data_IF_186618874469
#
_entry.id   IF_186618874469
#
_cell.length_a   1.000
_cell.length_b   1.000
_cell.length_c   1.000
_cell.angle_alpha   90.00
_cell.angle_beta   90.00
_cell.angle_gamma   90.00
#
_symmetry.space_group_name_H-M   'P 1'
#
loop_
_entity.id
_entity.type
_entity.pdbx_description
1 polymer ?
#
# COMPACT_ATOMS: atom_id res chain seq x y z
N UNK A 1 36.11 20.93 -80.08
CA UNK A 1 36.70 20.85 -79.02
C UNK A 1 35.35 22.05 -78.37
N UNK A 2 34.20 20.96 -77.97
CA UNK A 2 32.70 21.34 -77.07
C UNK A 2 33.11 20.91 -76.09
N UNK A 3 32.59 21.66 -74.76
CA UNK A 3 32.63 21.61 -73.78
C UNK A 3 31.40 20.81 -72.98
N UNK A 4 32.02 19.74 -72.14
CA UNK A 4 31.77 19.21 -71.70
C UNK A 4 30.44 19.91 -70.35
N UNK A 5 28.99 19.66 -70.25
CA UNK A 5 28.56 19.99 -69.06
C UNK A 5 28.38 20.03 -67.61
N UNK A 6 28.45 20.92 -66.78
CA UNK A 6 28.54 20.59 -65.39
C UNK A 6 28.17 19.35 -64.33
N UNK A 7 28.44 18.54 -64.26
CA UNK A 7 27.66 17.97 -62.91
C UNK A 7 27.32 18.18 -61.89
N UNK A 8 26.34 18.30 -61.85
CA UNK A 8 25.50 18.79 -60.95
C UNK A 8 24.99 17.72 -59.89
N UNK A 9 26.05 17.97 -58.72
CA UNK A 9 25.79 16.89 -57.18
C UNK A 9 24.86 17.29 -56.28
N UNK A 10 23.65 17.36 -57.00
CA UNK A 10 22.41 17.51 -56.31
C UNK A 10 21.73 16.29 -55.23
N UNK A 11 22.40 15.19 -54.76
CA UNK A 11 21.45 14.49 -55.05
C UNK A 11 21.89 14.35 -53.57
N UNK A 12 23.18 15.02 -52.63
CA UNK A 12 23.68 14.87 -51.32
C UNK A 12 22.72 16.53 -50.92
N UNK A 13 22.49 17.16 -51.14
CA UNK A 13 22.64 18.97 -50.44
C UNK A 13 20.89 18.79 -50.04
N UNK A 14 20.14 17.39 -50.19
CA UNK A 14 18.94 17.81 -50.18
C UNK A 14 18.44 16.35 -49.21
N UNK A 15 19.28 15.55 -48.14
CA UNK A 15 19.24 14.46 -47.99
C UNK A 15 18.71 14.64 -46.62
N UNK A 16 17.29 13.98 -46.78
CA UNK A 16 16.21 14.33 -45.30
C UNK A 16 16.72 13.92 -44.09
N UNK A 17 18.23 12.59 -44.34
CA UNK A 17 19.08 12.86 -42.58
C UNK A 17 19.64 13.82 -42.14
N UNK A 18 19.69 14.87 -43.16
CA UNK A 18 20.72 15.99 -42.36
C UNK A 18 19.43 16.79 -41.91
N UNK A 19 18.25 16.74 -41.84
CA UNK A 19 16.96 17.44 -40.97
C UNK A 19 16.22 16.61 -39.95
N UNK A 20 16.80 15.24 -40.18
CA UNK A 20 16.35 14.51 -38.82
C UNK A 20 17.10 14.97 -37.20
N UNK A 21 16.33 15.68 -36.39
CA UNK A 21 17.02 15.83 -35.25
C UNK A 21 16.38 14.70 -34.16
N UNK A 22 17.62 13.74 -34.12
CA UNK A 22 17.73 12.68 -33.29
C UNK A 22 17.71 13.12 -31.95
N UNK A 23 15.87 13.19 -31.13
CA UNK A 23 16.42 13.05 -29.59
C UNK A 23 17.01 12.00 -29.14
N UNK A 24 17.71 12.11 -27.75
CA UNK A 24 18.14 10.91 -26.91
C UNK A 24 16.88 10.03 -26.46
N UNK A 25 17.35 9.27 -26.87
CA UNK A 25 16.66 8.04 -26.47
C UNK A 25 16.38 8.44 -24.92
N UNK A 26 15.24 8.00 -24.50
CA UNK A 26 14.64 8.33 -23.08
C UNK A 26 15.79 7.44 -22.01
N UNK A 27 15.99 8.42 -20.84
CA UNK A 27 16.99 7.75 -20.37
C UNK A 27 16.37 6.68 -19.50
N UNK A 28 16.23 5.31 -19.66
CA UNK A 28 15.71 4.31 -18.57
C UNK A 28 15.16 4.40 -17.53
N UNK A 29 14.38 4.34 -17.25
CA UNK A 29 13.99 4.31 -15.24
C UNK A 29 15.07 3.28 -14.88
N UNK A 30 15.74 4.23 -13.54
CA UNK A 30 16.73 3.53 -12.78
C UNK A 30 16.04 2.80 -11.95
N UNK A 31 14.97 2.45 -11.78
CA UNK A 31 14.71 1.29 -11.37
C UNK A 31 12.98 0.71 -12.46
N UNK A 32 13.37 -0.17 -13.14
CA UNK A 32 12.30 -1.09 -14.06
C UNK A 32 11.13 -1.29 -12.70
N UNK A 33 9.88 -2.03 -13.40
CA UNK A 33 8.72 -2.56 -12.35
C UNK A 33 9.28 -3.98 -11.93
N UNK A 34 9.13 -4.52 -11.29
CA UNK A 34 9.62 -6.13 -10.51
C UNK A 34 8.45 -7.01 -11.18
N UNK A 35 9.24 -7.90 -11.85
CA UNK A 35 8.35 -9.10 -12.39
C UNK A 35 8.09 -9.61 -11.57
N UNK A 36 6.65 -10.88 -12.03
CA UNK A 36 6.18 -11.25 -11.03
C UNK A 36 6.81 -12.93 -11.49
N UNK A 37 7.16 -13.55 -10.40
CA UNK A 37 7.85 -14.85 -10.30
C UNK A 37 6.53 -16.10 -10.64
N UNK A 38 7.15 -17.21 -10.34
CA UNK A 38 6.13 -18.12 -11.31
C UNK A 38 5.54 -19.02 -10.02
N UNK A 39 5.69 -18.35 -8.73
CA UNK A 39 5.07 -18.69 -7.32
C UNK A 39 4.04 -17.63 -7.24
N UNK A 40 4.23 -16.37 -7.83
CA UNK A 40 2.77 -15.23 -7.55
C UNK A 40 1.99 -15.42 -8.41
N UNK A 41 0.63 -15.23 -8.22
CA UNK A 41 -0.09 -15.56 -8.97
C UNK A 41 -0.67 -14.77 -10.29
N UNK A 42 -0.96 -15.66 -10.92
CA UNK A 42 -0.76 -15.01 -12.77
C UNK A 42 -2.04 -14.15 -12.90
N UNK A 43 -3.08 -14.11 -11.62
CA UNK A 43 -3.84 -12.81 -12.34
C UNK A 43 -3.92 -11.75 -11.27
N UNK A 44 -3.10 -11.58 -10.99
CA UNK A 44 -2.93 -10.10 -10.20
C UNK A 44 -1.91 -9.14 -11.29
N UNK A 45 -1.72 -10.37 -12.46
CA UNK A 45 -0.24 -9.56 -13.40
C UNK A 45 1.29 -9.67 -13.35
N UNK A 46 1.72 -9.24 -14.61
CA UNK A 46 3.29 -9.28 -14.45
C UNK A 46 3.75 -8.93 -14.01
N UNK A 47 3.68 -8.11 -13.25
CA UNK A 47 4.28 -6.94 -11.78
C UNK A 47 3.57 -7.28 -10.99
N UNK A 48 4.57 -6.96 -9.80
CA UNK A 48 4.35 -6.77 -8.64
C UNK A 48 5.21 -5.74 -7.58
N UNK A 49 4.27 -5.13 -6.39
CA UNK A 49 4.54 -4.05 -5.73
C UNK A 49 6.26 -4.34 -5.20
N UNK A 50 7.02 -3.46 -5.12
CA UNK A 50 8.62 -3.35 -4.23
C UNK A 50 9.36 -2.62 -3.97
N UNK A 51 9.43 -2.78 -2.86
CA UNK A 51 10.44 -2.04 -1.61
C UNK A 51 11.77 -1.97 -1.56
N UNK A 52 12.71 -1.47 -1.64
CA UNK A 52 14.08 -0.57 -1.73
C UNK A 52 14.31 -1.43 -0.48
N UNK A 53 13.71 -1.63 1.02
CA UNK A 53 13.76 -2.04 2.29
C UNK A 53 12.95 -2.04 3.29
N UNK A 54 13.18 -2.95 4.57
CA UNK A 54 11.65 -3.30 5.45
C UNK A 54 10.91 -2.06 5.67
N UNK A 55 11.94 -0.93 5.91
CA UNK A 55 11.27 0.47 6.40
C UNK A 55 10.87 1.10 5.29
N UNK A 56 11.21 0.78 4.22
CA UNK A 56 10.42 1.21 2.93
C UNK A 56 8.67 1.01 3.26
N UNK A 57 8.86 -0.53 3.02
CA UNK A 57 7.66 -1.73 3.27
C UNK A 57 6.74 -0.82 4.69
N UNK A 58 7.54 -0.88 5.81
CA UNK A 58 6.53 -0.43 7.25
C UNK A 58 5.99 0.96 6.61
N UNK A 59 6.78 1.68 6.35
CA UNK A 59 6.07 3.34 6.02
C UNK A 59 5.34 3.31 4.91
N UNK A 60 5.37 2.49 3.75
CA UNK A 60 3.91 2.42 3.14
C UNK A 60 3.01 1.80 3.78
N UNK A 61 2.92 0.97 4.64
CA UNK A 61 1.98 0.00 4.99
C UNK A 61 1.49 0.93 6.22
N UNK A 62 1.78 1.64 7.15
CA UNK A 62 1.70 2.46 8.21
C UNK A 62 0.86 3.76 7.39
N UNK A 63 0.95 3.87 5.98
CA UNK A 63 0.74 5.36 5.01
C UNK A 63 -0.93 5.08 4.59
N UNK A 64 -0.57 3.48 4.57
CA UNK A 64 -2.21 2.55 3.45
C UNK A 64 -2.94 2.84 5.27
N UNK A 65 -2.72 2.56 6.21
CA UNK A 65 -3.35 2.02 7.46
C UNK A 65 -3.79 3.73 7.75
N UNK A 66 -3.26 4.16 8.03
CA UNK A 66 -3.76 5.82 7.99
C UNK A 66 -4.67 6.37 7.80
N UNK A 67 -4.35 6.72 6.14
CA UNK A 67 -5.24 6.85 5.06
C UNK A 67 -6.75 6.12 5.05
N UNK A 68 -6.54 4.64 5.12
CA UNK A 68 -7.50 4.00 5.44
C UNK A 68 -8.47 4.46 6.38
N UNK A 69 -8.16 4.51 7.89
CA UNK A 69 -8.59 4.90 8.99
C UNK A 69 -9.34 6.53 8.94
N UNK A 70 -8.43 7.42 8.17
CA UNK A 70 -8.60 8.39 7.95
C UNK A 70 -10.36 8.72 7.41
N UNK A 71 -10.25 8.21 5.92
CA UNK A 71 -11.33 7.78 4.86
C UNK A 71 -12.44 7.33 5.34
N UNK A 72 -12.32 5.93 6.10
CA UNK A 72 -12.88 5.31 6.75
C UNK A 72 -13.93 6.08 7.94
N UNK A 73 -13.08 6.76 9.03
CA UNK A 73 -13.70 7.87 10.12
C UNK A 73 -15.04 9.16 9.47
N UNK A 74 -14.63 9.58 8.30
CA UNK A 74 -14.62 11.10 7.62
C UNK A 74 -16.30 9.98 7.09
N UNK A 75 -16.28 8.94 6.59
CA UNK A 75 -17.93 8.19 5.80
C UNK A 75 -18.54 7.74 7.06
N UNK A 76 -17.41 7.20 8.53
CA UNK A 76 -18.64 7.04 9.29
C UNK A 76 -18.71 7.70 10.09
N UNK A 77 -18.59 9.00 9.80
CA UNK A 77 -18.90 10.48 10.43
C UNK A 77 -20.50 10.57 9.49
N UNK A 78 -20.40 10.88 8.42
CA UNK A 78 -21.46 10.88 7.98
C UNK A 78 -22.83 9.77 7.96
N UNK A 79 -22.17 8.73 7.80
CA UNK A 79 -23.20 7.24 7.54
C UNK A 79 -23.82 7.83 9.42
N UNK A 80 -23.30 7.97 10.37
CA UNK A 80 -23.62 7.97 12.45
C UNK A 80 -24.74 9.14 12.15
N UNK A 81 -24.42 10.54 11.01
CA UNK A 81 -25.13 11.61 11.10
C UNK A 81 -26.36 11.10 10.92
N UNK A 82 -26.77 10.23 9.47
CA UNK A 82 -28.06 9.98 8.75
C UNK A 82 -28.49 9.26 9.59
N UNK A 83 -27.91 7.89 10.29
CA UNK A 83 -28.32 6.99 11.12
C UNK A 83 -29.13 7.46 12.42
N UNK A 84 -28.24 8.21 12.95
CA UNK A 84 -29.04 9.34 14.01
C UNK A 84 -29.95 10.08 13.54
N UNK A 85 -30.15 10.76 12.33
CA UNK A 85 -31.02 11.49 12.27
C UNK A 85 -32.28 10.74 11.89
N UNK A 86 -32.20 9.38 11.29
CA UNK A 86 -33.41 8.18 11.33
C UNK A 86 -33.87 7.67 12.53
N UNK A 87 -32.79 8.01 13.32
CA UNK A 87 -33.45 6.83 14.74
C UNK A 87 -33.63 7.98 15.47
N UNK A 88 -33.92 9.37 15.34
CA UNK A 88 -34.18 10.65 16.46
C UNK A 88 -35.25 11.10 15.33
N UNK A 89 -36.00 10.63 14.47
CA UNK A 89 -37.06 11.43 14.24
C UNK A 89 -38.65 11.36 14.99
N UNK A 90 -39.16 12.72 14.96
CA UNK A 90 -40.42 12.49 15.85
C UNK A 90 -41.43 11.99 15.04
N UNK A 91 -42.31 11.15 16.10
CA UNK A 91 -43.37 10.69 15.27
C UNK A 91 -44.73 11.35 14.05
N UNK A 92 -44.94 11.12 12.85
CA UNK A 92 -45.19 11.96 12.02
C UNK A 92 -46.46 12.36 12.41
N UNK A 93 -47.14 12.01 13.59
CA UNK A 93 -48.44 13.01 13.82
C UNK A 93 -48.09 14.12 14.99
N UNK A 94 -46.76 14.57 15.25
CA UNK A 94 -46.08 15.51 15.76
C UNK A 94 -46.61 16.83 14.99
N UNK A 95 -45.94 16.10 13.55
CA UNK A 95 -45.83 17.65 12.47
C UNK A 95 -47.20 18.46 12.07
N UNK A 96 -48.40 17.17 12.63
CA UNK A 96 -49.76 17.60 12.43
C UNK A 96 -50.25 18.57 14.01
N UNK A 97 -49.66 18.49 14.97
CA UNK A 97 -50.38 19.30 15.55
C UNK A 97 -48.75 20.81 16.14
N UNK A 98 -48.21 21.00 15.68
CA UNK A 98 -47.28 22.07 15.71
C UNK A 98 -45.82 21.90 16.85
N UNK A 99 -44.58 22.15 15.89
CA UNK A 99 -43.37 21.68 16.05
C UNK A 99 -42.98 23.04 17.32
N UNK A 100 -42.56 22.59 18.53
CA UNK A 100 -42.43 23.19 19.68
C UNK A 100 -40.49 23.30 19.52
N UNK A 101 -39.90 24.42 20.00
CA UNK A 101 -38.98 24.58 20.06
C UNK A 101 -37.75 23.70 21.06
N UNK A 102 -38.70 23.21 22.19
CA UNK A 102 -38.04 22.10 23.17
C UNK A 102 -38.32 20.59 22.49
N UNK A 103 -39.00 20.51 21.17
CA UNK A 103 -38.72 19.49 20.28
C UNK A 103 -37.82 18.93 19.37
N UNK A 104 -37.43 20.24 19.16
CA UNK A 104 -36.10 20.26 18.28
C UNK A 104 -34.78 20.32 19.37
N UNK A 105 -34.66 20.97 20.36
CA UNK A 105 -33.71 20.22 22.00
C UNK A 105 -33.51 19.34 21.66
N UNK A 106 -34.48 18.41 22.04
CA UNK A 106 -35.02 16.89 22.20
C UNK A 106 -34.19 16.01 21.07
N UNK A 107 -34.61 16.27 19.96
CA UNK A 107 -33.87 15.86 18.72
C UNK A 107 -32.58 16.15 18.58
N UNK A 108 -32.13 17.01 18.79
CA UNK A 108 -30.62 17.23 18.63
C UNK A 108 -29.88 16.94 19.67
N UNK A 109 -30.22 16.59 20.78
CA UNK A 109 -29.71 15.82 22.32
C UNK A 109 -29.33 14.13 21.89
N UNK A 110 -30.91 13.50 20.98
CA UNK A 110 -30.93 12.44 20.75
C UNK A 110 -29.89 12.36 19.63
N UNK A 111 -29.67 13.25 18.72
CA UNK A 111 -28.94 12.91 17.52
C UNK A 111 -27.24 12.90 17.86
N UNK A 112 -27.04 13.93 18.42
CA UNK A 112 -26.04 13.67 19.05
C UNK A 112 -25.25 12.60 20.33
N UNK A 113 -26.24 11.96 20.48
CA UNK A 113 -25.92 10.72 21.97
C UNK A 113 -25.94 9.77 20.61
N UNK A 114 -27.17 9.20 19.77
CA UNK A 114 -26.56 8.45 18.81
C UNK A 114 -25.68 8.31 17.90
N UNK A 115 -25.01 9.51 17.52
CA UNK A 115 -23.98 9.76 16.79
C UNK A 115 -22.18 9.45 17.29
N UNK A 116 -22.56 10.51 18.55
CA UNK A 116 -21.20 9.73 19.21
C UNK A 116 -20.73 8.00 19.65
N UNK A 117 -22.53 7.70 19.69
CA UNK A 117 -22.28 6.10 20.13
C UNK A 117 -21.95 5.35 18.67
N UNK A 118 -22.77 5.51 17.64
CA UNK A 118 -22.41 4.85 16.32
C UNK A 118 -20.86 5.14 16.19
N UNK A 119 -20.20 6.22 16.17
CA UNK A 119 -18.90 7.26 15.81
C UNK A 119 -17.81 6.61 16.64
N UNK A 120 -18.14 5.62 17.40
CA UNK A 120 -17.28 5.51 18.49
C UNK A 120 -17.04 3.71 18.02
N UNK A 121 -17.87 3.16 18.07
CA UNK A 121 -18.30 1.67 17.13
C UNK A 121 -17.35 1.80 15.90
N UNK A 122 -17.88 2.78 14.93
CA UNK A 122 -17.09 2.84 13.57
C UNK A 122 -15.50 2.91 14.02
N UNK A 123 -15.51 3.38 14.34
CA UNK A 123 -13.72 3.97 14.62
C UNK A 123 -13.10 2.16 14.83
N UNK A 124 -13.26 1.88 15.73
CA UNK A 124 -12.97 0.43 15.75
C UNK A 124 -12.66 -0.53 14.73
N UNK A 125 -13.56 -0.69 14.16
CA UNK A 125 -14.17 -1.29 12.57
C UNK A 125 -13.28 -0.69 11.64
N UNK A 126 -13.29 0.60 11.64
CA UNK A 126 -12.12 1.26 10.86
C UNK A 126 -10.83 1.07 10.79
N UNK A 127 -9.97 0.80 12.14
CA UNK A 127 -8.59 0.10 12.15
C UNK A 127 -8.63 -1.58 12.19
N UNK A 128 -9.76 -2.22 12.33
CA UNK A 128 -9.53 -3.63 11.72
C UNK A 128 -9.75 -3.40 10.28
N UNK A 129 -10.50 -2.90 9.31
CA UNK A 129 -10.99 -2.69 7.84
C UNK A 129 -9.50 -2.22 7.45
N UNK A 130 -8.63 -1.13 7.42
CA UNK A 130 -7.26 -0.71 7.36
C UNK A 130 -7.00 -1.45 7.28
N UNK A 131 -6.51 -2.38 8.62
CA UNK A 131 -5.19 -3.51 8.35
C UNK A 131 -5.58 -4.29 7.67
N UNK A 132 -6.94 -4.98 7.66
CA UNK A 132 -6.92 -6.00 6.53
C UNK A 132 -6.94 -5.96 5.49
N UNK A 133 -7.39 -4.70 4.77
CA UNK A 133 -7.13 -4.06 3.51
C UNK A 133 -5.57 -3.90 2.90
N UNK A 134 -4.96 -3.01 3.52
CA UNK A 134 -3.60 -2.82 3.73
C UNK A 134 -2.39 -4.04 3.82
N UNK A 135 -2.89 -5.04 4.58
CA UNK A 135 -2.22 -6.30 4.88
C UNK A 135 -2.32 -6.64 3.17
N UNK A 136 -3.61 -7.20 2.78
CA UNK A 136 -3.95 -8.23 2.04
C UNK A 136 -3.20 -7.57 0.20
N UNK A 137 -2.81 -6.15 0.31
CA UNK A 137 -1.97 -5.60 -0.45
C UNK A 137 -0.68 -5.12 -0.55
N UNK A 138 -0.39 -5.03 0.92
CA UNK A 138 0.90 -4.98 0.77
C UNK A 138 1.72 -7.00 1.29
N UNK A 139 1.15 -7.47 1.22
CA UNK A 139 1.66 -9.16 1.91
C UNK A 139 2.40 -9.29 0.86
N UNK A 140 2.46 -9.48 -0.42
CA UNK A 140 2.87 -10.01 -1.41
C UNK A 140 4.24 -9.17 -2.41
N UNK A 141 4.13 -8.04 -1.36
CA UNK A 141 5.05 -6.90 -1.86
C UNK A 141 6.46 -7.47 -1.29
N UNK A 142 7.47 -7.39 -2.63
CA UNK A 142 9.11 -8.02 -2.75
C UNK A 142 9.82 -6.53 -1.96
N UNK A 143 10.51 -7.30 -1.05
CA UNK A 143 11.33 -6.26 -0.33
C UNK A 143 12.75 -6.68 -0.35
N UNK A 144 14.00 -5.99 -0.61
CA UNK A 144 15.22 -6.20 -1.51
C UNK A 144 16.01 -6.40 0.21
N UNK A 145 16.62 -7.32 -0.27
CA UNK A 145 18.14 -7.83 0.23
C UNK A 145 18.91 -7.25 0.79
N UNK A 146 19.16 -5.64 0.86
CA UNK A 146 20.42 -5.17 0.79
C UNK A 146 20.99 -5.60 1.79
N UNK A 147 22.43 -6.37 1.11
CA UNK A 147 23.40 -6.92 2.51
C UNK A 147 24.12 -5.77 3.28
N UNK A 148 23.98 -4.44 3.26
CA UNK A 148 23.98 -3.73 4.62
C UNK A 148 23.01 -2.83 5.15
N UNK A 149 21.43 -3.95 5.25
CA UNK A 149 20.55 -3.48 5.61
C UNK A 149 19.91 -4.47 6.77
N UNK A 150 19.73 -5.77 6.69
CA UNK A 150 19.59 -6.69 6.90
C UNK A 150 20.38 -7.20 8.44
N UNK A 151 20.71 -6.78 8.91
CA UNK A 151 21.62 -7.47 10.33
C UNK A 151 21.69 -8.85 9.77
N UNK A 152 22.32 -9.66 10.10
CA UNK A 152 22.42 -11.17 9.81
C UNK A 152 21.69 -12.02 10.82
N UNK A 153 22.08 -11.25 12.53
CA UNK A 153 21.36 -11.93 13.48
C UNK A 153 19.79 -11.58 13.86
N UNK A 154 19.34 -10.50 12.67
CA UNK A 154 18.07 -9.69 12.68
C UNK A 154 17.49 -10.77 12.01
N UNK A 155 17.83 -11.00 10.51
CA UNK A 155 17.34 -12.14 9.75
C UNK A 155 17.20 -13.82 10.38
N UNK A 156 18.59 -14.13 11.23
CA UNK A 156 18.16 -14.99 11.71
C UNK A 156 16.88 -15.44 12.48
N UNK A 157 16.74 -14.17 13.38
CA UNK A 157 16.00 -13.85 14.79
C UNK A 157 14.38 -13.95 13.67
N UNK A 158 14.54 -13.59 13.24
CA UNK A 158 12.79 -13.41 12.23
C UNK A 158 12.85 -14.78 11.04
N UNK A 159 13.93 -15.36 11.13
CA UNK A 159 13.38 -16.83 10.04
C UNK A 159 13.67 -17.83 11.11
N UNK A 160 13.73 -17.87 12.23
CA UNK A 160 14.30 -18.54 13.73
C UNK A 160 13.03 -18.72 14.02
N UNK A 161 11.96 -17.59 13.99
CA UNK A 161 10.92 -17.62 14.55
C UNK A 161 9.61 -17.72 13.26
N UNK A 162 9.93 -17.75 12.22
CA UNK A 162 8.98 -18.61 10.99
C UNK A 162 9.44 -20.27 10.61
N UNK A 163 10.41 -20.58 11.22
CA UNK A 163 11.31 -21.66 11.70
C UNK A 163 11.22 -22.55 12.59
N UNK A 164 9.54 -23.23 12.66
CA UNK A 164 10.04 -24.17 14.00
C UNK A 164 9.24 -25.21 12.94
N UNK A 165 9.56 -25.63 11.33
CA UNK A 165 9.36 -26.34 10.99
C UNK A 165 11.28 -26.78 10.09
N UNK A 166 11.43 -27.81 10.23
CA UNK A 166 12.39 -28.80 9.60
C UNK A 166 13.42 -28.28 9.17
N UNK A 167 14.60 -28.47 9.27
CA UNK A 167 15.69 -28.13 9.03
C UNK A 167 16.56 -28.56 7.58
N UNK A 168 15.80 -29.87 6.92
CA UNK A 168 16.31 -30.31 5.89
C UNK A 168 15.96 -29.82 4.47
N UNK A 169 14.69 -28.54 4.80
CA UNK A 169 14.80 -27.78 3.37
C UNK A 169 15.15 -26.72 3.04
N UNK A 170 16.63 -26.61 3.41
CA UNK A 170 17.30 -25.47 3.61
C UNK A 170 18.37 -25.45 2.15
N UNK A 171 18.67 -26.66 1.83
CA UNK A 171 19.06 -26.80 0.44
C UNK A 171 18.67 -27.05 -0.86
N UNK A 172 17.53 -26.89 -0.65
CA UNK A 172 16.69 -27.35 -2.04
C UNK A 172 16.09 -25.43 -2.02
N UNK A 173 16.18 -24.96 -1.18
CA UNK A 173 15.24 -23.53 -1.83
C UNK A 173 16.28 -22.38 -2.15
N UNK A 174 17.59 -22.58 -2.29
CA UNK A 174 18.90 -22.31 -2.08
C UNK A 174 19.22 -22.72 -3.69
N UNK A 175 18.53 -22.36 -4.61
CA UNK A 175 19.20 -22.51 -6.09
C UNK A 175 20.06 -21.45 -6.36
N UNK A 176 21.63 -22.43 -5.58
CA UNK A 176 22.72 -20.77 -5.71
C UNK A 176 23.65 -21.32 -6.68
N UNK A 177 23.31 -22.80 -7.82
CA UNK A 177 24.26 -23.23 -8.55
C UNK A 177 24.19 -22.68 -9.99
N UNK A 178 22.91 -21.55 -10.37
CA UNK A 178 22.89 -20.98 -11.91
C UNK A 178 22.67 -19.85 -11.86
N UNK A 179 23.99 -18.44 -11.33
CA UNK A 179 23.74 -17.20 -11.81
C UNK A 179 24.68 -16.54 -12.15
N UNK A 180 25.85 -16.08 -12.44
CA UNK A 180 26.28 -14.85 -12.15
C UNK A 180 25.81 -13.88 -12.65
N UNK A 181 24.77 -12.85 -11.60
CA UNK A 181 24.75 -11.54 -11.92
C UNK A 181 24.34 -11.11 -10.76
N UNK A 182 24.58 -9.83 -10.38
CA UNK A 182 24.12 -9.43 -8.62
C UNK A 182 22.50 -9.33 -8.46
N UNK A 183 22.06 -9.91 -8.50
CA UNK A 183 20.65 -10.63 -7.99
C UNK A 183 20.36 -10.28 -6.42
N UNK A 184 19.97 -9.25 -6.17
CA UNK A 184 19.51 -8.49 -4.90
C UNK A 184 18.36 -9.19 -4.93
N UNK A 185 18.76 -10.81 -3.46
CA UNK A 185 17.74 -11.27 -3.57
C UNK A 185 16.34 -10.53 -2.90
N UNK A 186 14.44 -11.01 -3.38
CA UNK A 186 13.88 -10.25 -3.36
C UNK A 186 12.63 -11.57 -1.99
N UNK A 187 13.12 -10.87 -0.94
CA UNK A 187 11.86 -11.39 0.01
C UNK A 187 10.46 -11.13 -0.34
N UNK A 188 9.48 -11.79 -0.42
CA UNK A 188 7.99 -11.44 0.22
C UNK A 188 7.74 -10.89 1.37
N UNK A 189 6.75 -9.89 1.11
CA UNK A 189 6.95 -8.71 2.96
C UNK A 189 6.08 -10.01 3.84
N UNK A 190 5.46 -11.22 3.49
CA UNK A 190 4.76 -12.10 4.56
C UNK A 190 5.88 -13.07 4.98
N UNK A 191 6.98 -13.23 4.53
CA UNK A 191 8.14 -14.48 4.66
C UNK A 191 8.75 -13.76 5.73
N UNK A 192 8.97 -12.29 5.69
CA UNK A 192 9.42 -11.47 6.97
C UNK A 192 8.79 -10.82 7.96
N UNK A 193 7.44 -10.89 7.47
CA UNK A 193 6.85 -10.02 8.66
C UNK A 193 5.46 -11.04 9.01
N UNK A 194 5.63 -12.31 8.93
CA UNK A 194 4.57 -13.35 9.31
C UNK A 194 3.51 -12.81 9.78
N UNK A 195 2.37 -13.65 10.30
CA UNK A 195 1.29 -13.19 10.41
C UNK A 195 1.21 -11.64 10.62
N UNK A 196 -0.16 -11.55 10.44
CA UNK A 196 -0.63 -10.03 11.51
C UNK A 196 -0.33 -9.73 12.70
N UNK A 197 -0.08 -10.47 13.55
CA UNK A 197 0.34 -10.24 15.02
C UNK A 197 1.55 -9.59 15.53
N UNK A 198 2.47 -10.01 14.14
CA UNK A 198 3.71 -9.93 13.91
C UNK A 198 4.46 -8.44 13.40
N UNK A 199 3.06 -8.15 12.54
CA UNK A 199 3.18 -6.69 11.78
C UNK A 199 3.23 -5.39 12.71
N UNK A 200 2.56 -5.52 13.83
CA UNK A 200 2.62 -4.49 15.57
C UNK A 200 4.22 -4.71 15.67
N UNK A 201 4.85 -6.00 15.90
CA UNK A 201 6.17 -5.94 16.57
C UNK A 201 6.78 -5.33 15.38
N UNK A 202 6.97 -5.93 13.58
CA UNK A 202 7.77 -4.93 13.31
C UNK A 202 8.36 -3.32 13.10
N UNK A 203 6.90 -3.27 13.09
CA UNK A 203 6.25 -1.78 13.22
C UNK A 203 6.48 -0.74 14.68
N UNK A 204 7.03 -1.41 15.76
CA UNK A 204 7.73 -1.00 16.94
C UNK A 204 6.46 -0.79 17.16
N UNK A 205 5.15 -1.25 17.80
CA UNK A 205 4.23 -1.32 18.76
C UNK A 205 4.81 -0.95 20.26
N UNK A 206 4.76 0.34 20.61
CA UNK A 206 4.58 0.73 21.60
C UNK A 206 2.95 0.33 22.27
N UNK A 207 2.89 -0.79 23.12
CA UNK A 207 2.06 -1.28 24.03
C UNK A 207 2.28 -0.88 25.35
N UNK A 208 2.71 0.53 25.09
CA UNK A 208 2.34 1.26 26.82
C UNK A 208 1.09 0.99 26.95
N UNK A 209 1.11 0.10 27.41
CA UNK A 209 -0.13 0.44 28.75
C UNK A 209 -0.60 1.38 29.23
N UNK A 210 -2.14 2.03 29.05
CA UNK A 210 -2.75 2.46 29.35
C UNK A 210 -3.77 2.41 30.20
N UNK A 211 -4.00 1.71 31.18
CA UNK A 211 -4.82 1.02 32.37
C UNK A 211 -4.33 2.14 33.32
N UNK A 212 -5.68 2.49 33.62
CA UNK A 212 -5.65 3.41 35.29
C UNK A 212 -5.39 4.84 35.56
N UNK A 213 -6.85 5.10 35.83
CA UNK A 213 -7.02 6.80 36.70
C UNK A 213 -7.54 7.77 35.59
N UNK A 214 -9.27 8.19 35.21
CA UNK A 214 -9.65 8.72 36.59
C UNK A 214 -11.14 8.07 35.68
#
# INVERSE_FOLDING_TARGET
MEPSPPQNNIDDEYSSSSTIITFDQPVPLLRGPVQAGPSDDPSVGHYVLAFRDLQAWAKAYRACESKLIEQCDAGARIGCTISASSKCKPPWWRALTGFKVSDLKEKEQCEEREMQGCLAVAKEKCVWFARDKCLKSLRDGRIAATSRGVNPKQLEKLVSWATMVDRSMWVNLIGLDHLGSWSSTNYRAFELVGSNAYVDCILGGDSSNETSKF
#
